data_IF_009793718988
#
_entry.id   IF_009793718988
#
_cell.length_a   1.000
_cell.length_b   1.000
_cell.length_c   1.000
_cell.angle_alpha   90.00
_cell.angle_beta   90.00
_cell.angle_gamma   90.00
#
_symmetry.space_group_name_H-M   'P 1'
#
loop_
_entity.id
_entity.type
_entity.pdbx_description
1 polymer ?
#
# COMPACT_ATOMS: atom_id res chain seq x y z
N UNK A 1 -0.65 -28.10 -17.34
CA UNK A 1 -2.21 -27.55 -15.84
C UNK A 1 -1.62 -26.53 -15.00
N UNK A 2 -2.44 -25.46 -14.83
CA UNK A 2 -2.41 -24.31 -14.46
C UNK A 2 -2.56 -24.85 -13.02
N UNK A 3 -1.59 -23.92 -11.85
CA UNK A 3 -2.26 -23.76 -10.44
C UNK A 3 -3.33 -23.40 -10.37
N UNK A 4 -3.76 -23.50 -9.18
CA UNK A 4 -5.05 -23.19 -8.82
C UNK A 4 -4.90 -22.02 -7.66
N UNK A 5 -3.60 -22.14 -6.81
CA UNK A 5 -3.27 -21.25 -5.77
C UNK A 5 -2.12 -20.71 -5.78
N UNK A 6 -1.50 -19.74 -5.29
CA UNK A 6 -0.40 -19.53 -5.11
C UNK A 6 0.43 -20.51 -3.98
N UNK A 7 1.32 -20.97 -4.11
CA UNK A 7 1.92 -22.13 -3.49
C UNK A 7 1.48 -23.19 -3.66
N UNK A 8 0.56 -23.82 -4.95
CA UNK A 8 0.13 -24.89 -5.31
C UNK A 8 1.10 -25.78 -5.76
N UNK A 9 2.53 -25.12 -6.49
CA UNK A 9 3.31 -25.84 -7.10
C UNK A 9 3.85 -26.79 -6.34
N UNK A 10 4.46 -27.94 -7.09
CA UNK A 10 5.30 -29.31 -6.45
C UNK A 10 6.42 -28.64 -5.68
N UNK A 11 7.12 -27.61 -6.70
CA UNK A 11 8.34 -27.13 -6.38
C UNK A 11 8.32 -26.12 -4.94
N UNK A 12 7.28 -25.64 -4.48
CA UNK A 12 7.04 -24.64 -3.63
C UNK A 12 7.17 -25.46 -2.11
N UNK A 13 8.30 -25.81 -1.89
CA UNK A 13 8.99 -26.53 -0.14
C UNK A 13 7.61 -25.77 0.86
N UNK A 14 7.52 -24.90 1.23
CA UNK A 14 6.69 -23.74 2.04
C UNK A 14 6.31 -22.50 1.79
N UNK A 15 5.10 -22.61 2.40
CA UNK A 15 4.29 -21.56 2.41
C UNK A 15 4.25 -20.78 3.55
N UNK A 16 4.47 -19.22 3.45
CA UNK A 16 4.50 -18.21 4.73
C UNK A 16 2.83 -17.58 4.45
N UNK A 17 2.70 -17.47 5.82
CA UNK A 17 1.57 -17.07 6.45
C UNK A 17 1.31 -16.28 7.20
N UNK A 18 0.60 -14.83 7.18
CA UNK A 18 0.53 -14.25 9.04
C UNK A 18 -0.22 -15.28 9.67
N UNK A 19 -0.58 -16.50 9.62
CA UNK A 19 -1.84 -16.63 10.11
C UNK A 19 -2.04 -18.23 9.61
N UNK A 20 -1.08 -19.64 9.94
CA UNK A 20 -0.78 -20.64 9.47
C UNK A 20 -2.17 -21.38 9.67
N UNK A 21 -2.44 -21.38 11.19
CA UNK A 21 -3.84 -21.65 11.16
C UNK A 21 -4.86 -21.77 10.80
N UNK A 22 -5.20 -20.74 10.27
CA UNK A 22 -6.38 -20.25 9.00
C UNK A 22 -5.95 -20.81 7.63
N UNK A 23 -4.89 -21.19 7.58
CA UNK A 23 -4.64 -21.74 6.16
C UNK A 23 -4.73 -23.31 5.75
N UNK A 24 -6.33 -23.55 5.42
CA UNK A 24 -6.82 -24.71 5.45
C UNK A 24 -6.31 -25.48 3.53
N UNK A 25 -6.30 -24.52 2.78
CA UNK A 25 -5.64 -25.26 1.32
C UNK A 25 -4.14 -25.56 1.05
N UNK A 26 -3.70 -25.86 2.34
CA UNK A 26 -2.24 -26.42 2.40
C UNK A 26 -1.85 -27.85 3.37
N UNK A 27 -1.39 -28.72 3.22
CA UNK A 27 -0.73 -29.38 4.48
C UNK A 27 -0.17 -28.72 5.32
N UNK A 28 -0.25 -29.05 6.36
CA UNK A 28 -0.08 -28.43 7.91
C UNK A 28 1.97 -28.39 7.70
N UNK A 29 2.52 -29.59 7.24
CA UNK A 29 3.61 -29.55 7.35
C UNK A 29 4.31 -28.71 6.06
N UNK A 30 3.75 -28.23 5.28
CA UNK A 30 3.86 -27.15 4.18
C UNK A 30 4.15 -25.29 4.52
N UNK A 31 3.56 -25.37 5.82
CA UNK A 31 2.98 -24.16 6.51
C UNK A 31 3.94 -23.98 7.65
N UNK A 32 3.89 -22.54 7.50
CA UNK A 32 5.07 -21.68 8.15
C UNK A 32 4.39 -20.35 8.79
N UNK A 33 4.23 -20.04 10.03
CA UNK A 33 3.37 -18.44 10.64
C UNK A 33 4.55 -17.88 10.44
N UNK A 34 4.17 -16.63 9.53
CA UNK A 34 5.61 -15.61 9.50
C UNK A 34 4.84 -13.96 9.27
N UNK A 35 4.72 -13.34 10.63
CA UNK A 35 4.48 -11.90 10.07
C UNK A 35 5.61 -11.07 9.79
N UNK A 36 4.94 -10.84 8.50
CA UNK A 36 5.53 -9.97 7.56
C UNK A 36 5.99 -8.15 8.07
N UNK A 37 5.13 -7.80 9.17
CA UNK A 37 5.31 -7.30 10.14
C UNK A 37 6.32 -7.54 11.46
N UNK A 38 6.41 -8.30 11.52
CA UNK A 38 7.60 -8.98 13.01
C UNK A 38 8.78 -8.59 11.76
N UNK A 39 9.13 -9.10 10.70
CA UNK A 39 10.33 -8.89 10.01
C UNK A 39 10.79 -7.70 9.57
N UNK A 40 9.39 -6.79 9.11
CA UNK A 40 10.15 -5.70 9.24
C UNK A 40 11.50 -5.06 10.03
N UNK A 41 10.31 -5.12 11.06
CA UNK A 41 10.77 -4.61 12.44
C UNK A 41 12.00 -5.07 13.22
N UNK A 42 12.28 -6.82 12.81
CA UNK A 42 13.80 -6.70 12.79
C UNK A 42 14.67 -6.47 12.37
N UNK A 43 14.76 -5.86 11.08
CA UNK A 43 15.64 -5.50 10.29
C UNK A 43 16.35 -4.85 10.87
N UNK A 44 17.68 -4.36 11.24
CA UNK A 44 18.50 -3.73 11.50
C UNK A 44 18.96 -2.03 11.19
N UNK A 45 19.36 -1.30 12.33
CA UNK A 45 19.69 -0.13 11.17
C UNK A 45 20.39 0.03 10.04
N UNK A 46 21.29 -0.87 9.82
CA UNK A 46 22.21 -1.08 8.27
C UNK A 46 21.20 -1.86 7.49
N UNK A 47 20.16 -2.70 7.76
CA UNK A 47 19.25 -3.20 6.95
C UNK A 47 18.28 -2.01 6.18
N UNK A 48 18.32 -1.48 7.26
CA UNK A 48 17.41 -0.36 6.58
C UNK A 48 17.45 0.98 6.20
N UNK A 49 19.01 1.30 6.44
CA UNK A 49 19.51 2.45 5.69
C UNK A 49 19.53 1.52 4.22
N UNK A 50 19.89 0.59 3.86
CA UNK A 50 20.44 -1.06 2.84
C UNK A 50 19.33 -0.62 2.05
N UNK A 51 18.08 -0.92 2.31
CA UNK A 51 16.33 -0.95 1.52
C UNK A 51 16.15 0.82 1.47
N UNK A 52 16.87 1.67 2.30
CA UNK A 52 16.64 2.71 2.06
C UNK A 52 17.61 3.19 0.27
N UNK A 53 18.20 2.93 0.46
CA UNK A 53 19.18 3.85 -0.39
C UNK A 53 18.64 2.74 -1.87
N UNK A 54 18.39 1.31 -2.13
CA UNK A 54 17.54 1.03 -3.03
C UNK A 54 16.18 1.66 -3.52
N UNK A 55 15.17 2.04 -2.69
CA UNK A 55 13.73 2.40 -2.61
C UNK A 55 13.71 3.99 -2.70
N UNK A 56 14.84 4.44 -2.05
CA UNK A 56 14.32 5.85 -2.10
C UNK A 56 15.30 6.73 -2.73
N UNK A 57 15.14 7.15 -4.23
CA UNK A 57 15.97 7.68 -5.38
C UNK A 57 16.06 9.03 -5.41
N UNK A 58 14.41 9.20 -4.28
CA UNK A 58 14.66 11.02 -4.66
C UNK A 58 14.27 11.44 -2.72
N UNK A 59 14.47 12.73 -2.76
CA UNK A 59 14.43 13.52 -1.49
C UNK A 59 13.17 13.32 -1.34
N UNK A 60 13.02 12.79 -0.02
CA UNK A 60 11.55 13.28 0.62
C UNK A 60 11.41 14.68 1.39
N UNK A 61 10.20 15.06 1.23
CA UNK A 61 10.33 16.36 2.61
C UNK A 61 10.54 16.02 4.00
N UNK A 62 11.49 17.19 4.42
CA UNK A 62 11.96 16.93 5.62
C UNK A 62 10.76 17.14 6.78
N UNK A 63 9.50 17.58 6.19
CA UNK A 63 8.61 18.10 7.30
C UNK A 63 7.27 18.13 6.43
N UNK A 64 6.16 16.78 6.77
CA UNK A 64 5.39 16.69 5.96
C UNK A 64 3.85 16.70 7.37
N UNK A 65 4.20 17.57 8.41
CA UNK A 65 3.42 17.62 9.59
C UNK A 65 1.58 17.59 9.37
N UNK A 66 0.75 16.74 9.40
CA UNK A 66 -0.16 16.59 9.36
C UNK A 66 -0.62 15.95 7.90
N UNK A 67 0.46 15.58 7.05
CA UNK A 67 0.31 14.83 5.82
C UNK A 67 -0.87 13.92 5.88
N UNK A 68 -1.27 13.99 5.21
CA UNK A 68 -2.19 12.58 4.43
C UNK A 68 -1.32 11.77 3.14
N UNK A 69 -1.36 10.44 3.19
CA UNK A 69 -1.07 9.36 2.51
C UNK A 69 -2.00 8.37 1.76
N UNK A 70 -2.24 8.87 0.48
CA UNK A 70 -3.25 8.09 -0.75
C UNK A 70 -2.66 6.81 -0.96
N UNK A 71 -3.30 5.50 -1.11
CA UNK A 71 -2.66 4.89 -1.40
C UNK A 71 -3.77 3.95 -2.26
N UNK A 72 -3.95 4.30 -3.88
CA UNK A 72 -4.95 4.17 -5.03
C UNK A 72 -4.40 2.76 -5.14
N UNK A 73 -5.49 2.01 -5.37
CA UNK A 73 -5.24 1.09 -6.08
C UNK A 73 -6.09 1.04 -7.81
N UNK A 74 -5.57 0.22 -8.25
CA UNK A 74 -5.40 0.19 -9.94
C UNK A 74 -6.91 -0.52 -10.27
N UNK A 75 -8.33 -0.09 -10.29
CA UNK A 75 -8.84 -0.53 -10.57
C UNK A 75 -9.16 -0.41 -11.65
N UNK A 76 -8.76 0.39 -12.63
CA UNK A 76 -8.74 0.35 -14.23
C UNK A 76 -8.31 -0.51 -14.80
N UNK A 77 -7.20 -1.20 -14.34
CA UNK A 77 -6.16 -2.20 -14.36
C UNK A 77 -7.29 -3.58 -14.49
N UNK A 78 -7.79 -3.57 -12.98
CA UNK A 78 -8.50 -4.30 -12.78
C UNK A 78 -9.73 -4.94 -13.63
N UNK A 79 -10.22 -3.97 -14.53
CA UNK A 79 -11.19 -3.75 -15.18
C UNK A 79 -12.30 -3.92 -14.32
N UNK A 80 -12.47 -2.83 -12.89
CA UNK A 80 -13.62 -2.25 -12.60
C UNK A 80 -14.43 -1.08 -12.55
N UNK A 81 -13.62 -0.51 -13.14
CA UNK A 81 -14.37 1.07 -13.70
C UNK A 81 -13.50 1.59 -14.56
N UNK A 82 -13.97 2.36 -15.08
CA UNK A 82 -13.43 3.19 -16.37
C UNK A 82 -12.19 4.09 -15.75
N UNK A 83 -10.99 5.03 -16.06
CA UNK A 83 -10.14 5.82 -15.72
C UNK A 83 -11.53 6.97 -15.51
N UNK A 84 -11.88 7.59 -15.87
CA UNK A 84 -12.54 8.92 -15.33
C UNK A 84 -13.23 8.79 -13.88
N UNK A 85 -13.91 7.76 -14.02
CA UNK A 85 -14.40 6.76 -12.42
C UNK A 85 -13.28 7.01 -11.39
N UNK A 86 -12.73 6.27 -12.04
CA UNK A 86 -11.34 5.98 -10.89
C UNK A 86 -10.75 7.38 -10.68
N UNK A 87 -10.91 7.98 -11.93
CA UNK A 87 -9.93 9.92 -11.17
C UNK A 87 -11.11 10.89 -10.55
N UNK A 88 -12.63 10.76 -10.34
CA UNK A 88 -13.75 10.99 -10.35
C UNK A 88 -13.40 10.75 -8.18
N UNK A 89 -13.50 9.41 -8.22
CA UNK A 89 -13.86 8.71 -7.00
C UNK A 89 -12.13 8.70 -6.20
N UNK A 90 -10.93 9.01 -6.62
CA UNK A 90 -9.87 9.29 -5.81
C UNK A 90 -9.88 11.32 -5.57
N UNK A 91 -10.35 11.57 -6.27
CA UNK A 91 -10.56 13.00 -6.03
C UNK A 91 -11.52 13.11 -4.92
N UNK A 92 -12.73 12.37 -4.91
CA UNK A 92 -13.63 13.10 -3.92
C UNK A 92 -12.81 12.29 -2.41
N UNK A 93 -12.01 10.87 -2.85
CA UNK A 93 -11.55 10.62 -0.89
C UNK A 93 -10.87 11.65 -0.58
N UNK A 94 -9.70 12.01 -1.71
CA UNK A 94 -8.50 13.40 -0.64
C UNK A 94 -9.52 14.28 -0.88
N UNK A 95 -10.08 14.99 -1.50
CA UNK A 95 -11.45 16.06 -0.94
C UNK A 95 -12.05 16.00 0.81
N UNK A 96 -11.89 14.48 1.02
CA UNK A 96 -12.63 14.52 2.01
C UNK A 96 -11.52 14.00 3.20
N UNK A 97 -10.43 13.48 2.71
CA UNK A 97 -10.00 12.84 3.74
C UNK A 97 -8.22 13.57 4.03
N UNK A 98 -8.08 14.20 3.20
CA UNK A 98 -6.75 14.88 3.02
C UNK A 98 -7.03 16.02 3.85
N UNK A 99 -5.87 16.18 4.83
CA UNK A 99 -5.08 17.37 5.92
C UNK A 99 -3.94 17.66 5.89
N UNK A 100 -3.60 18.89 5.51
CA UNK A 100 -1.80 18.92 5.02
C UNK A 100 -1.77 19.03 3.89
N UNK A 101 -0.26 18.34 3.56
CA UNK A 101 0.18 17.56 2.53
C UNK A 101 -0.87 16.70 2.08
N UNK A 102 -0.71 16.22 0.83
CA UNK A 102 -1.18 14.85 0.13
C UNK A 102 -0.06 14.25 -0.58
N UNK A 103 0.52 13.13 0.03
CA UNK A 103 1.54 12.13 -0.55
C UNK A 103 0.72 10.89 -1.25
N UNK A 104 0.72 10.42 -2.19
CA UNK A 104 0.55 9.41 -3.02
C UNK A 104 1.35 8.66 -3.12
N UNK A 105 0.88 7.14 -2.98
CA UNK A 105 1.82 6.00 -3.73
C UNK A 105 1.22 5.55 -4.45
N UNK A 106 1.49 5.56 -5.19
CA UNK A 106 0.78 4.57 -6.41
C UNK A 106 0.84 2.45 -5.97
N UNK A 107 0.05 1.80 -7.20
CA UNK A 107 -0.01 0.75 -7.19
C UNK A 107 1.39 0.53 -8.34
N UNK A 108 2.31 -0.58 -8.77
CA UNK A 108 2.92 -0.57 -9.43
C UNK A 108 2.11 -1.07 -10.59
N UNK A 109 1.41 -1.29 -11.08
CA UNK A 109 0.37 -1.75 -12.17
C UNK A 109 -0.67 -0.46 -12.41
N UNK A 110 -0.77 0.25 -11.82
CA UNK A 110 -1.58 1.78 -11.73
C UNK A 110 -0.97 2.60 -12.98
N UNK A 111 -1.44 3.06 -14.04
CA UNK A 111 -1.22 3.69 -15.34
C UNK A 111 -1.66 5.51 -15.21
N UNK A 112 -2.23 5.77 -14.16
CA UNK A 112 -2.98 6.75 -13.94
C UNK A 112 -1.88 7.80 -13.65
N UNK A 113 -2.16 9.06 -14.37
CA UNK A 113 -1.64 10.03 -14.33
C UNK A 113 -1.58 10.65 -12.94
N UNK A 114 -1.16 10.42 -11.68
CA UNK A 114 -1.50 11.24 -10.62
C UNK A 114 -0.67 12.58 -10.65
N UNK A 115 0.55 13.19 -11.67
CA UNK A 115 0.77 14.02 -11.38
C UNK A 115 -0.43 15.23 -12.12
N UNK A 116 -0.81 14.78 -12.71
CA UNK A 116 -1.87 15.45 -13.93
C UNK A 116 -3.18 15.96 -12.81
N UNK A 117 -3.56 14.51 -12.19
CA UNK A 117 -5.00 14.54 -11.21
C UNK A 117 -4.69 15.44 -9.93
N UNK A 118 -3.36 15.58 -9.49
CA UNK A 118 -3.08 16.15 -8.04
C UNK A 118 -2.06 16.88 -8.46
N UNK A 119 -1.65 18.15 -9.03
CA UNK A 119 -0.68 18.55 -9.08
C UNK A 119 0.19 19.27 -7.96
N UNK A 120 -0.50 18.98 -6.85
CA UNK A 120 -0.05 19.56 -5.34
C UNK A 120 0.54 18.54 -4.65
N UNK A 121 -0.18 17.65 -5.25
CA UNK A 121 0.79 16.31 -4.27
C UNK A 121 2.47 15.91 -4.66
N UNK A 122 2.75 15.10 -3.81
CA UNK A 122 4.02 14.04 -3.42
C UNK A 122 3.73 12.66 -4.26
N UNK A 123 4.21 13.20 -4.81
CA UNK A 123 3.87 11.46 -6.01
C UNK A 123 5.37 10.63 -5.54
N UNK A 124 4.68 9.39 -4.64
CA UNK A 124 5.95 8.76 -3.97
C UNK A 124 6.14 7.88 -5.44
N UNK A 125 7.57 7.28 -5.74
CA UNK A 125 8.40 6.63 -6.37
C UNK A 125 7.47 5.27 -6.38
N UNK A 126 6.83 4.87 -7.78
CA UNK A 126 5.89 3.97 -8.28
C UNK A 126 6.22 2.48 -7.58
N UNK A 127 7.53 1.84 -7.99
CA UNK A 127 8.48 0.71 -7.81
C UNK A 127 8.72 0.57 -6.29
N UNK A 128 8.36 1.27 -5.61
CA UNK A 128 8.89 1.31 -3.63
C UNK A 128 7.53 0.24 -3.16
N UNK A 129 7.86 -0.55 -2.39
CA UNK A 129 7.00 -1.28 -1.87
C UNK A 129 6.34 -0.06 -0.97
N UNK A 130 5.05 -0.16 -0.29
CA UNK A 130 4.35 0.69 0.98
C UNK A 130 4.81 0.11 2.09
N UNK A 131 5.80 -0.76 2.45
CA UNK A 131 6.26 -1.37 3.68
C UNK A 131 7.27 -0.82 3.84
N UNK A 132 8.28 -0.73 2.70
CA UNK A 132 9.35 0.57 3.05
C UNK A 132 9.44 1.93 3.65
N UNK A 133 8.19 2.61 3.19
CA UNK A 133 7.51 3.72 4.34
C UNK A 133 7.22 3.46 5.78
N UNK A 134 7.19 2.43 6.35
CA UNK A 134 7.38 2.50 7.81
C UNK A 134 8.63 2.45 8.66
N UNK A 135 9.63 2.70 7.74
CA UNK A 135 10.82 3.02 8.37
C UNK A 135 12.03 3.45 7.62
N UNK A 136 11.45 4.59 6.53
CA UNK A 136 12.26 4.88 5.38
C UNK A 136 12.14 6.44 5.90
N UNK A 137 11.03 7.02 6.24
CA UNK A 137 10.23 8.05 6.83
C UNK A 137 10.66 9.15 7.89
N UNK A 138 11.23 9.93 7.66
CA UNK A 138 11.36 10.88 8.81
C UNK A 138 10.64 11.70 10.15
N UNK A 139 9.12 11.07 9.68
CA UNK A 139 8.05 11.34 10.38
C UNK A 139 6.56 10.34 9.67
N UNK A 140 5.80 10.55 10.89
CA UNK A 140 4.55 9.83 10.52
C UNK A 140 3.61 10.41 9.66
N UNK A 141 2.91 10.06 8.72
CA UNK A 141 1.49 10.55 8.61
C UNK A 141 0.18 10.87 9.40
N UNK A 142 -0.21 11.99 9.39
CA UNK A 142 -1.98 12.14 10.46
C UNK A 142 -2.51 10.66 9.74
N UNK A 143 -2.25 10.36 8.47
CA UNK A 143 -3.97 9.47 8.35
C UNK A 143 -2.71 9.25 6.61
N UNK A 144 -3.28 7.91 6.57
CA UNK A 144 -3.46 7.12 5.48
C UNK A 144 -4.71 6.51 5.14
N UNK A 145 -5.04 6.73 3.83
CA UNK A 145 -6.14 6.25 3.26
C UNK A 145 -6.06 5.61 2.43
N UNK A 146 -7.04 4.08 2.14
CA UNK A 146 -6.54 3.60 0.79
C UNK A 146 -8.27 2.97 0.45
N UNK A 147 -8.71 2.49 -0.80
CA UNK A 147 -9.82 2.15 -1.20
C UNK A 147 -9.70 0.33 -1.34
N UNK A 148 -10.81 -0.36 -0.62
CA UNK A 148 -10.73 -1.65 -1.10
C UNK A 148 -9.26 -2.73 -1.07
N UNK A 149 -8.53 -2.05 -0.20
CA UNK A 149 -7.27 -2.33 -0.35
C UNK A 149 -6.87 -3.03 1.27
N UNK A 150 -5.78 -4.38 1.68
CA UNK A 150 -5.14 -4.78 2.70
C UNK A 150 -3.97 -3.91 2.57
N UNK A 151 -3.22 -2.85 2.16
CA UNK A 151 -2.06 -2.74 2.48
C UNK A 151 -1.83 -1.86 3.75
N UNK A 152 -3.16 -1.19 4.40
CA UNK A 152 -3.10 -0.36 5.61
C UNK A 152 -2.82 -1.91 7.05
N UNK A 153 -2.76 -2.90 6.90
CA UNK A 153 -3.34 -3.43 7.67
C UNK A 153 -1.40 -3.48 8.50
N UNK A 154 -0.55 -3.82 7.66
CA UNK A 154 0.69 -4.45 8.30
C UNK A 154 1.76 -2.40 8.27
N UNK A 155 0.84 -1.28 7.75
CA UNK A 155 1.43 0.10 7.39
C UNK A 155 1.38 0.84 9.18
N UNK A 156 2.25 1.13 9.58
CA UNK A 156 2.83 1.50 10.95
C UNK A 156 3.19 3.24 10.54
N UNK A 157 3.32 3.59 9.23
CA UNK A 157 4.10 5.13 9.28
C UNK A 157 2.79 6.42 9.39
N UNK A 158 1.28 5.56 9.61
CA UNK A 158 0.44 6.85 9.79
C UNK A 158 -0.23 6.54 10.88
N UNK A 159 -0.69 7.39 11.51
CA UNK A 159 -1.76 7.65 12.99
C UNK A 159 -2.91 7.31 12.92
N UNK A 160 -3.51 7.70 11.87
CA UNK A 160 -4.35 7.24 11.24
C UNK A 160 -4.85 6.09 10.04
N UNK A 161 -5.48 5.51 10.29
CA UNK A 161 -5.83 4.65 9.27
C UNK A 161 -7.35 4.19 8.38
N UNK A 162 -7.59 4.80 7.35
CA UNK A 162 -9.20 4.75 6.55
C UNK A 162 -9.09 3.82 5.66
N UNK A 163 -9.83 2.55 5.86
CA UNK A 163 -10.43 1.70 4.53
C UNK A 163 -11.32 1.65 4.07
N UNK A 164 -11.85 1.83 2.91
CA UNK A 164 -13.05 2.18 2.48
C UNK A 164 -13.13 1.14 2.08
N UNK A 165 -14.49 0.51 1.87
CA UNK A 165 -15.30 -0.18 0.59
C UNK A 165 -15.22 0.75 -0.27
N UNK A 166 -15.18 -0.35 -2.08
CA UNK A 166 -15.81 0.15 -3.05
C UNK A 166 -16.96 1.28 -2.94
N UNK A 167 -18.33 1.15 -2.08
CA UNK A 167 -19.33 1.62 -2.19
C UNK A 167 -18.97 3.05 -1.24
N UNK A 168 -18.39 2.82 -0.02
CA UNK A 168 -17.74 3.92 0.26
C UNK A 168 -17.58 5.13 -0.26
N UNK A 169 -16.43 4.73 -1.39
CA UNK A 169 -15.46 5.71 -1.79
C UNK A 169 -16.21 6.07 -3.05
N UNK A 170 -16.97 5.18 -3.48
CA UNK A 170 -18.22 5.50 -4.59
C UNK A 170 -19.18 6.65 -4.35
N UNK A 171 -19.99 6.24 -2.83
CA UNK A 171 -20.79 7.54 -2.33
C UNK A 171 -20.43 8.78 -1.88
N UNK A 172 -18.90 9.08 -2.24
CA UNK A 172 -18.62 10.74 -1.70
C UNK A 172 -18.63 11.17 -2.99
N UNK A 173 -19.02 10.81 -4.47
CA UNK A 173 -19.37 11.19 -5.28
C UNK A 173 -20.68 12.05 -5.92
N UNK A 174 -21.40 11.57 -4.48
CA UNK A 174 -22.75 12.34 -4.55
C UNK A 174 -23.35 13.15 -3.82
#
# INVERSE_FOLDING_TARGET
>A
KGYLYWGDSPWCAKVESEDAAKCTLFPASRLVTDSKRELLESLTAAEKAMVRSVFLTQPLPENAAGATLLLPRSFVEDGLMTQAEQNAMFKAVAAKYTAGPLFIKTHPRDTTDYHALFPDAVILERTMPSEVLNFCLPFKFARAVTVQSFVLRAFTAADEKILLSLEEAQALLN
#
